data_IF_853199702840
#
_entry.id   IF_853199702840
#
_cell.length_a   1.000
_cell.length_b   1.000
_cell.length_c   1.000
_cell.angle_alpha   90.00
_cell.angle_beta   90.00
_cell.angle_gamma   90.00
#
_symmetry.space_group_name_H-M   'P 1'
#
loop_
_entity.id
_entity.type
_entity.pdbx_description
1 polymer ?
#
# COMPACT_ATOMS: atom_id res chain seq x y z
N UNK A 1 73.67 -26.18 24.28
CA UNK A 1 72.30 -25.93 24.56
C UNK A 1 71.54 -25.34 23.52
N UNK A 2 70.36 -26.61 22.74
CA UNK A 2 69.92 -26.09 21.63
C UNK A 2 68.08 -25.44 21.84
N UNK A 3 68.38 -23.93 22.23
CA UNK A 3 66.70 -23.97 22.39
C UNK A 3 65.60 -23.56 21.57
N UNK A 4 64.54 -24.28 21.46
CA UNK A 4 63.33 -24.93 20.24
C UNK A 4 62.31 -23.59 20.59
N UNK A 5 62.94 -23.08 19.59
CA UNK A 5 61.52 -21.63 19.90
C UNK A 5 60.05 -22.59 19.30
N UNK A 6 59.50 -22.39 20.06
CA UNK A 6 57.83 -23.15 19.75
C UNK A 6 56.96 -21.75 19.30
N UNK A 7 56.36 -21.55 17.68
CA UNK A 7 55.46 -20.80 17.33
C UNK A 7 54.12 -21.14 17.60
N UNK A 8 53.10 -20.82 18.42
CA UNK A 8 52.34 -21.22 18.71
C UNK A 8 51.35 -19.84 17.29
N UNK A 9 50.97 -20.74 16.52
CA UNK A 9 49.70 -19.82 15.35
C UNK A 9 48.51 -19.89 16.11
N UNK A 10 48.08 -18.77 16.17
CA UNK A 10 46.38 -18.06 16.90
C UNK A 10 45.90 -18.59 15.83
N UNK A 11 45.05 -19.42 15.26
CA UNK A 11 43.85 -19.61 14.42
C UNK A 11 42.80 -18.79 14.80
N UNK A 12 42.89 -17.25 14.70
CA UNK A 12 41.44 -16.54 15.10
C UNK A 12 40.25 -16.95 13.84
N UNK A 13 39.71 -18.17 14.44
CA UNK A 13 38.29 -18.76 13.92
C UNK A 13 37.12 -17.45 13.83
N UNK A 14 37.13 -16.68 12.57
CA UNK A 14 35.76 -15.58 12.22
C UNK A 14 34.72 -16.05 12.73
N UNK A 15 34.19 -16.23 13.35
CA UNK A 15 32.62 -16.68 13.79
C UNK A 15 31.68 -15.77 12.71
N UNK A 16 31.67 -15.50 11.62
CA UNK A 16 30.87 -15.14 10.53
C UNK A 16 29.25 -15.58 11.35
N UNK A 17 28.92 -14.71 12.38
CA UNK A 17 27.31 -15.09 12.98
C UNK A 17 26.15 -14.44 11.76
N UNK A 18 25.70 -15.16 11.09
CA UNK A 18 24.29 -15.10 10.73
C UNK A 18 23.79 -14.10 11.94
N UNK A 19 23.69 -13.08 11.85
CA UNK A 19 23.02 -11.97 12.51
C UNK A 19 21.33 -11.90 11.83
N UNK A 20 20.95 -13.10 13.26
CA UNK A 20 19.40 -13.36 12.93
C UNK A 20 18.68 -12.16 12.82
N UNK A 21 17.65 -11.47 11.52
CA UNK A 21 17.41 -10.51 11.01
C UNK A 21 16.31 -10.05 12.44
N UNK A 22 15.86 -8.96 12.47
CA UNK A 22 15.73 -8.53 13.71
C UNK A 22 13.75 -8.20 13.62
N UNK A 23 13.20 -9.11 14.00
CA UNK A 23 11.49 -9.00 13.67
C UNK A 23 11.30 -7.56 14.77
N UNK A 24 10.49 -6.59 14.33
CA UNK A 24 10.15 -5.58 15.07
C UNK A 24 8.16 -5.33 15.40
N UNK A 25 8.22 -5.08 16.31
CA UNK A 25 6.44 -5.19 16.36
C UNK A 25 6.16 -4.33 17.13
N UNK A 26 7.14 -3.48 17.10
CA UNK A 26 6.51 -2.04 17.71
C UNK A 26 7.13 -0.61 16.24
N UNK A 27 6.96 -0.05 15.82
CA UNK A 27 7.53 0.84 14.87
C UNK A 27 6.79 2.26 14.44
N UNK A 28 7.14 3.26 14.17
CA UNK A 28 6.83 4.59 13.71
C UNK A 28 7.28 4.97 12.88
N UNK A 29 6.60 4.63 11.22
CA UNK A 29 6.95 5.04 9.93
C UNK A 29 6.56 6.08 9.71
N UNK A 30 7.13 7.20 9.27
CA UNK A 30 7.13 8.50 7.80
C UNK A 30 7.60 8.05 6.43
N UNK A 31 6.52 7.62 5.50
CA UNK A 31 7.14 7.82 4.20
C UNK A 31 5.85 9.22 2.82
N UNK A 32 6.94 9.41 2.49
CA UNK A 32 6.25 10.52 1.32
C UNK A 32 6.29 9.56 0.13
N UNK A 33 5.11 9.25 -0.47
CA UNK A 33 4.47 9.26 -2.01
C UNK A 33 4.41 10.42 -2.90
N UNK A 34 5.00 10.59 -3.83
CA UNK A 34 4.68 11.00 -5.02
C UNK A 34 4.15 10.32 -6.34
N UNK A 35 2.87 10.39 -6.96
CA UNK A 35 1.97 10.16 -8.03
C UNK A 35 2.52 11.34 -9.73
N UNK A 36 2.94 10.37 -10.92
CA UNK A 36 2.56 11.61 -11.73
C UNK A 36 1.29 10.81 -12.44
N UNK A 37 0.43 11.58 -12.93
CA UNK A 37 -0.54 11.19 -13.53
C UNK A 37 -0.16 11.04 -15.15
N UNK A 38 -0.57 10.26 -16.27
CA UNK A 38 0.15 10.75 -17.76
C UNK A 38 -0.86 11.96 -18.54
N UNK A 39 -0.19 13.07 -19.57
CA UNK A 39 -1.33 13.95 -19.46
C UNK A 39 -2.18 13.78 -20.32
N UNK A 40 -2.07 12.61 -21.13
CA UNK A 40 -2.90 12.38 -22.46
C UNK A 40 -4.54 11.35 -21.71
N UNK A 41 -4.61 11.78 -20.85
CA UNK A 41 -6.24 10.57 -20.65
C UNK A 41 -6.99 11.23 -20.95
N UNK A 42 -7.33 10.79 -22.43
CA UNK A 42 -8.75 11.29 -23.22
C UNK A 42 -9.68 11.64 -22.47
N UNK A 43 -9.92 12.49 -21.84
CA UNK A 43 -11.31 12.44 -21.23
C UNK A 43 -12.80 13.01 -21.99
N UNK A 44 -12.99 12.15 -22.39
CA UNK A 44 -14.28 12.00 -23.01
C UNK A 44 -15.87 12.71 -21.71
N UNK A 45 -15.19 13.82 -21.11
CA UNK A 45 -15.91 14.70 -20.13
C UNK A 45 -17.25 15.17 -20.28
N UNK A 46 -18.04 14.46 -20.81
CA UNK A 46 -19.43 14.65 -20.81
C UNK A 46 -20.02 14.51 -19.50
N UNK A 47 -19.66 14.42 -18.22
CA UNK A 47 -19.62 14.83 -16.93
C UNK A 47 -19.38 15.78 -15.82
N UNK A 48 -20.24 17.08 -15.89
CA UNK A 48 -19.97 18.23 -14.96
C UNK A 48 -19.41 17.94 -13.58
N UNK A 49 -19.42 16.72 -13.26
CA UNK A 49 -19.20 16.37 -11.97
C UNK A 49 -17.77 15.48 -11.85
N UNK A 50 -16.81 15.87 -12.31
CA UNK A 50 -15.42 15.24 -12.36
C UNK A 50 -14.38 16.81 -11.91
N UNK A 51 -15.00 17.27 -11.38
CA UNK A 51 -13.90 18.31 -10.92
C UNK A 51 -13.43 17.69 -10.02
N UNK A 52 -12.24 17.58 -9.88
CA UNK A 52 -11.43 17.18 -8.73
C UNK A 52 -9.97 16.12 -8.69
N UNK A 53 -10.02 15.69 -10.05
CA UNK A 53 -8.44 14.20 -10.18
C UNK A 53 -8.12 14.48 -11.66
N UNK A 54 -7.83 15.83 -12.01
CA UNK A 54 -7.47 16.04 -13.51
C UNK A 54 -7.31 17.09 -14.14
N UNK A 55 -6.15 18.04 -13.34
CA UNK A 55 -5.61 18.86 -13.91
C UNK A 55 -4.14 18.19 -13.53
N UNK A 56 -3.47 18.01 -15.23
CA UNK A 56 -2.14 17.48 -15.41
C UNK A 56 -1.29 18.06 -13.91
N UNK A 57 -1.60 17.21 -13.04
CA UNK A 57 -0.34 17.22 -11.69
C UNK A 57 -0.18 15.89 -10.88
N UNK A 58 1.48 16.49 -10.32
CA UNK A 58 1.65 14.90 -9.47
C UNK A 58 0.01 15.20 -8.09
N UNK A 59 0.27 14.40 -7.85
CA UNK A 59 -0.38 13.73 -5.87
C UNK A 59 1.10 13.40 -5.04
N UNK A 60 1.09 14.45 -4.05
CA UNK A 60 1.73 14.34 -3.13
C UNK A 60 1.42 13.54 -1.84
N UNK A 61 1.43 12.76 -0.86
CA UNK A 61 0.92 12.16 0.12
C UNK A 61 2.47 11.81 1.02
N UNK A 62 1.64 12.35 2.58
CA UNK A 62 3.08 11.99 3.77
C UNK A 62 1.99 11.11 4.31
N UNK A 63 2.73 9.49 4.72
CA UNK A 63 1.74 8.92 5.71
C UNK A 63 2.22 8.43 6.21
N UNK A 64 1.89 8.53 8.13
CA UNK A 64 2.56 7.92 9.47
C UNK A 64 1.80 6.89 9.32
N UNK A 65 2.56 5.30 9.29
CA UNK A 65 2.19 3.92 10.08
C UNK A 65 2.67 4.21 11.81
N UNK A 66 1.50 3.81 12.36
CA UNK A 66 2.02 3.54 13.92
C UNK A 66 1.65 2.15 14.17
N UNK A 67 2.57 1.58 14.08
CA UNK A 67 2.47 0.38 14.65
C UNK A 67 2.71 -0.55 16.21
N UNK A 68 1.67 -1.07 16.57
CA UNK A 68 1.96 -1.82 17.67
C UNK A 68 1.24 -3.24 18.02
N UNK A 69 1.95 -4.48 17.73
CA UNK A 69 1.31 -5.74 17.85
C UNK A 69 0.18 -5.45 16.55
N UNK A 70 -1.16 -5.85 17.72
CA UNK A 70 -1.88 -6.17 17.19
C UNK A 70 -2.64 -4.58 16.39
N UNK A 71 -2.67 -3.47 16.93
CA UNK A 71 -3.15 -2.17 16.49
C UNK A 71 -2.49 -1.28 15.37
N UNK A 72 -2.98 -0.72 14.61
CA UNK A 72 -2.44 -0.18 13.52
C UNK A 72 -3.07 1.30 13.11
N UNK A 73 -2.32 1.82 13.23
CA UNK A 73 -3.23 3.26 13.13
C UNK A 73 -2.33 4.04 11.32
N UNK A 74 -2.70 3.98 10.57
CA UNK A 74 -2.24 4.42 8.94
C UNK A 74 -3.12 6.12 9.16
N UNK A 75 -2.21 7.19 9.01
CA UNK A 75 -2.75 8.64 8.67
C UNK A 75 -2.05 9.04 7.73
N UNK A 76 -2.91 9.28 6.37
CA UNK A 76 -1.63 9.96 5.08
C UNK A 76 -2.84 11.21 5.28
N UNK A 77 -1.53 12.57 4.81
CA UNK A 77 -1.95 13.53 4.38
C UNK A 77 -1.93 13.83 2.95
N UNK A 78 -2.84 14.54 2.09
CA UNK A 78 -2.48 14.77 0.98
C UNK A 78 -2.85 16.14 0.53
N UNK A 79 -2.65 16.95 -0.85
CA UNK A 79 -3.33 17.96 -0.72
C UNK A 79 -5.42 18.09 -1.13
N UNK A 80 -5.90 16.57 -1.64
CA UNK A 80 -6.74 16.32 -1.33
C UNK A 80 -7.53 16.24 0.35
N UNK A 81 -7.20 16.42 1.25
CA UNK A 81 -7.44 16.02 2.84
C UNK A 81 -7.18 14.87 3.19
N UNK A 82 -7.75 14.39 4.13
CA UNK A 82 -6.43 13.38 5.07
C UNK A 82 -7.44 12.32 5.20
N UNK A 83 -6.46 11.12 5.33
CA UNK A 83 -7.20 9.46 5.69
C UNK A 83 -6.69 9.23 6.63
N UNK A 84 -7.64 8.38 7.82
CA UNK A 84 -7.07 7.72 8.71
C UNK A 84 -7.59 6.37 8.77
N UNK A 85 -6.23 5.05 8.83
CA UNK A 85 -7.21 3.84 8.89
C UNK A 85 -6.75 3.58 9.99
N UNK A 86 -7.62 2.87 11.13
CA UNK A 86 -7.05 1.90 12.21
C UNK A 86 -7.53 1.11 12.36
N UNK A 87 -7.03 0.02 12.31
CA UNK A 87 -6.97 -2.10 12.39
C UNK A 87 -7.07 -1.88 13.73
N UNK A 88 -7.64 -2.74 14.10
CA UNK A 88 -8.12 -3.42 15.86
C UNK A 88 -8.36 -4.81 15.38
N UNK A 89 -6.56 -5.68 15.34
CA UNK A 89 -6.97 -7.20 14.80
C UNK A 89 -7.47 -8.21 16.17
N UNK A 90 -7.38 -7.26 17.39
CA UNK A 90 -8.11 -8.26 18.57
C UNK A 90 -9.34 -8.28 18.39
N UNK A 91 -9.92 -7.15 17.89
CA UNK A 91 -11.39 -7.13 17.93
C UNK A 91 -12.41 -7.45 16.16
N UNK A 92 -11.03 -7.59 15.62
CA UNK A 92 -11.20 -7.63 14.18
C UNK A 92 -11.99 -6.56 13.59
N UNK A 93 -11.72 -5.30 13.93
CA UNK A 93 -12.30 -4.38 13.49
C UNK A 93 -11.65 -3.35 12.77
N UNK A 94 -11.84 -2.40 11.39
CA UNK A 94 -11.09 -1.57 10.74
C UNK A 94 -12.11 -0.60 10.84
N UNK A 95 -11.32 1.02 10.84
CA UNK A 95 -12.05 2.08 10.57
C UNK A 95 -11.40 3.02 9.87
N UNK A 96 -12.00 3.55 9.00
CA UNK A 96 -11.28 4.86 8.05
C UNK A 96 -11.95 6.12 8.20
N UNK A 97 -11.49 7.00 8.38
CA UNK A 97 -11.58 8.53 8.55
C UNK A 97 -11.34 9.02 7.39
N UNK A 98 -12.32 10.04 6.91
CA UNK A 98 -11.85 10.52 6.15
C UNK A 98 -12.00 12.13 6.23
N UNK A 99 -11.17 13.14 6.38
CA UNK A 99 -11.30 14.47 5.99
C UNK A 99 -11.09 14.96 5.10
N UNK A 100 -11.97 15.91 4.47
CA UNK A 100 -12.19 16.47 3.15
C UNK A 100 -12.86 17.65 2.84
N UNK A 101 -12.53 18.65 2.58
CA UNK A 101 -13.44 20.06 2.32
C UNK A 101 -14.22 20.11 3.78
N UNK A 102 -13.46 20.79 4.53
CA UNK A 102 -14.25 20.65 6.08
C UNK A 102 -15.05 19.71 6.63
N UNK A 103 -15.79 18.19 5.70
CA UNK A 103 -16.48 17.61 6.30
C UNK A 103 -15.13 16.30 7.02
N UNK A 104 -15.55 15.95 8.10
CA UNK A 104 -15.20 14.04 8.96
C UNK A 104 -16.24 13.53 8.90
N UNK A 105 -15.97 12.65 8.31
CA UNK A 105 -16.73 11.09 7.86
C UNK A 105 -16.22 10.18 7.97
N UNK A 106 -16.69 8.93 8.65
CA UNK A 106 -16.09 7.67 8.59
C UNK A 106 -17.14 6.27 8.35
N UNK A 107 -16.63 5.34 8.37
CA UNK A 107 -16.93 4.29 8.42
C UNK A 107 -16.16 2.94 9.41
N UNK A 108 -16.91 2.12 10.08
CA UNK A 108 -15.84 0.82 10.70
C UNK A 108 -16.34 -0.25 9.89
N UNK A 109 -15.67 -1.66 9.65
CA UNK A 109 -16.28 -2.57 8.90
C UNK A 109 -16.00 -3.74 10.25
N UNK A 110 -16.41 -4.75 10.19
CA UNK A 110 -16.58 -5.60 11.27
C UNK A 110 -15.69 -7.14 10.46
N UNK A 111 -14.89 -8.16 11.20
CA UNK A 111 -15.04 -9.16 10.46
C UNK A 111 -15.61 -9.73 9.56
N UNK A 112 -17.49 -9.71 9.97
CA UNK A 112 -18.11 -10.23 8.79
C UNK A 112 -18.59 -9.25 7.67
N UNK A 113 -18.41 -8.07 8.16
CA UNK A 113 -18.24 -7.19 6.95
C UNK A 113 -17.10 -7.42 5.76
N UNK A 114 -15.87 -7.72 6.16
CA UNK A 114 -14.83 -8.15 5.11
C UNK A 114 -14.97 -9.32 4.66
N UNK A 115 -15.45 -10.78 6.05
CA UNK A 115 -16.16 -11.71 5.12
C UNK A 115 -16.82 -11.72 4.07
N UNK A 116 -18.39 -10.96 4.03
CA UNK A 116 -18.96 -10.92 2.80
C UNK A 116 -18.32 -10.43 1.58
N UNK A 117 -16.96 -9.34 2.03
CA UNK A 117 -16.80 -8.26 1.12
C UNK A 117 -15.92 -9.18 -0.15
N UNK A 118 -15.01 -10.49 0.81
CA UNK A 118 -14.09 -11.40 0.45
C UNK A 118 -14.72 -12.39 -0.48
N UNK A 119 -16.09 -12.92 0.13
CA UNK A 119 -16.78 -14.38 -0.85
C UNK A 119 -17.29 -13.16 -2.07
N UNK A 120 -17.91 -11.98 -1.76
CA UNK A 120 -18.21 -10.80 -3.16
C UNK A 120 -16.98 -10.59 -4.26
N UNK A 121 -15.86 -10.57 -3.67
CA UNK A 121 -14.74 -10.37 -4.47
C UNK A 121 -14.59 -11.49 -5.06
N UNK A 122 -14.58 -12.92 -4.44
CA UNK A 122 -14.23 -13.97 -5.09
C UNK A 122 -14.70 -14.19 -6.01
N UNK A 123 -16.76 -13.54 -5.66
CA UNK A 123 -17.54 -14.90 -6.60
C UNK A 123 -17.33 -13.91 -8.21
N UNK A 124 -16.95 -12.26 -7.87
CA UNK A 124 -16.37 -11.60 -8.50
C UNK A 124 -15.28 -11.71 -9.76
N UNK A 125 -14.73 -12.47 -9.15
CA UNK A 125 -12.84 -12.94 -9.58
C UNK A 125 -13.39 -14.06 -10.16
N UNK A 126 -13.99 -15.17 -10.19
CA UNK A 126 -14.85 -16.60 -10.98
C UNK A 126 -15.26 -16.11 -11.83
N UNK A 127 -16.36 -15.07 -11.96
CA UNK A 127 -17.19 -14.68 -13.26
C UNK A 127 -16.02 -14.09 -13.97
N UNK A 128 -15.34 -12.90 -13.90
CA UNK A 128 -14.34 -12.97 -14.72
C UNK A 128 -13.28 -13.55 -15.25
N UNK A 129 -12.87 -14.73 -14.50
CA UNK A 129 -11.73 -16.01 -14.95
C UNK A 129 -13.07 -16.36 -15.82
N UNK A 130 -14.35 -17.21 -15.90
CA UNK A 130 -14.73 -17.74 -16.65
C UNK A 130 -15.34 -17.15 -17.92
N UNK A 131 -16.20 -15.68 -17.94
CA UNK A 131 -15.35 -14.94 -19.49
C UNK A 131 -13.94 -15.16 -19.98
N UNK A 132 -13.92 -15.73 -21.08
CA UNK A 132 -12.83 -15.92 -21.79
C UNK A 132 -11.83 -15.13 -22.41
N UNK A 133 -12.08 -13.89 -21.89
CA UNK A 133 -11.72 -12.01 -22.04
C UNK A 133 -10.96 -11.54 -20.50
N UNK A 134 -10.74 -12.64 -19.51
CA UNK A 134 -9.43 -11.94 -18.49
C UNK A 134 -8.30 -12.29 -19.14
N UNK A 135 -8.41 -11.07 -19.59
CA UNK A 135 -6.66 -10.00 -20.34
C UNK A 135 -5.91 -9.94 -18.90
N UNK A 136 -6.60 -9.43 -17.38
CA UNK A 136 -5.91 -9.03 -16.63
C UNK A 136 -5.34 -10.34 -15.58
N UNK A 137 -5.33 -11.21 -15.85
CA UNK A 137 -4.18 -12.35 -14.97
C UNK A 137 -2.23 -10.91 -15.10
N UNK A 138 -2.16 -10.62 -13.46
CA UNK A 138 -0.88 -10.82 -13.34
C UNK A 138 0.04 -11.93 -13.39
N UNK A 139 0.84 -12.44 -13.77
CA UNK A 139 1.85 -13.27 -14.46
C UNK A 139 2.75 -13.58 -12.83
N UNK A 140 3.55 -14.05 -13.41
CA UNK A 140 4.55 -14.76 -11.73
C UNK A 140 5.23 -13.38 -11.74
N UNK A 141 5.98 -12.79 -10.98
CA UNK A 141 6.92 -12.02 -10.38
C UNK A 141 8.32 -12.32 -10.07
N UNK A 142 9.32 -12.03 -10.67
CA UNK A 142 10.46 -12.39 -10.60
C UNK A 142 11.20 -10.86 -9.99
N UNK A 143 12.04 -11.63 -8.82
CA UNK A 143 12.84 -10.49 -8.07
C UNK A 143 13.82 -10.47 -8.47
N UNK A 144 14.97 -9.87 -9.65
CA UNK A 144 16.00 -9.56 -9.77
C UNK A 144 16.88 -8.50 -8.27
N UNK A 145 17.36 -9.37 -8.19
CA UNK A 145 18.45 -8.22 -7.00
C UNK A 145 19.78 -7.64 -7.24
N UNK A 146 20.18 -6.30 -7.18
CA UNK A 146 21.34 -5.81 -8.04
C UNK A 146 22.27 -5.89 -6.22
N UNK A 147 23.74 -5.14 -6.73
CA UNK A 147 24.44 -5.04 -5.86
C UNK A 147 24.55 -3.39 -5.30
N UNK A 148 23.77 -2.87 -6.05
CA UNK A 148 23.28 -0.99 -5.54
C UNK A 148 22.82 -0.92 -4.51
N UNK A 149 23.65 -0.23 -3.72
CA UNK A 149 23.04 0.18 -2.19
C UNK A 149 22.84 2.09 -2.27
N UNK A 150 22.20 2.03 -1.94
CA UNK A 150 21.67 3.30 -1.17
C UNK A 150 21.27 3.88 0.49
N UNK A 151 21.36 4.89 1.03
CA UNK A 151 20.55 5.23 2.69
C UNK A 151 19.57 5.79 2.21
N UNK A 152 18.86 5.65 3.19
CA UNK A 152 17.62 5.99 3.18
C UNK A 152 16.98 5.91 5.14
N UNK A 153 16.59 6.84 5.02
CA UNK A 153 16.24 7.02 6.40
C UNK A 153 17.49 6.55 7.87
N UNK A 154 19.07 6.60 7.21
CA UNK A 154 19.99 6.37 8.07
C UNK A 154 20.10 5.03 7.84
N UNK A 155 19.62 3.88 6.90
CA UNK A 155 19.58 2.56 6.89
C UNK A 155 20.76 2.41 5.46
N UNK A 156 21.30 1.69 5.62
CA UNK A 156 21.35 1.32 3.82
C UNK A 156 20.84 -0.08 3.73
N UNK A 157 20.29 0.31 2.22
CA UNK A 157 19.33 -0.08 1.52
C UNK A 157 19.89 -0.98 0.64
N UNK A 158 19.12 -2.18 -0.24
CA UNK A 158 19.91 -2.91 -1.51
C UNK A 158 18.75 -2.36 -2.48
N UNK A 159 19.07 -2.59 -3.67
CA UNK A 159 18.32 -2.18 -4.58
C UNK A 159 17.86 -3.90 -5.37
N UNK A 160 16.49 -4.34 -5.52
CA UNK A 160 15.99 -5.23 -6.27
C UNK A 160 15.20 -4.49 -7.68
N UNK A 161 15.27 -5.19 -8.14
CA UNK A 161 13.78 -5.01 -9.03
C UNK A 161 12.61 -5.95 -9.46
N UNK A 162 11.72 -5.92 -9.52
CA UNK A 162 10.08 -6.58 -9.59
C UNK A 162 10.04 -6.59 -10.69
N UNK A 163 10.14 -7.78 -11.10
CA UNK A 163 9.55 -8.10 -13.11
C UNK A 163 8.05 -8.32 -12.74
N UNK A 164 6.82 -8.10 -12.56
CA UNK A 164 5.74 -8.84 -13.52
C UNK A 164 5.56 -8.93 -15.09
N UNK A 165 5.12 -10.04 -15.40
CA UNK A 165 4.53 -10.35 -16.39
C UNK A 165 3.34 -10.43 -16.69
N UNK A 166 2.52 -9.38 -17.76
CA UNK A 166 1.51 -9.68 -17.29
C UNK A 166 1.34 -11.08 -18.82
N UNK A 167 -0.28 -11.38 -19.04
CA UNK A 167 -0.50 -12.77 -19.99
C UNK A 167 -0.34 -11.83 -21.26
N UNK A 168 -0.60 -10.49 -21.66
CA UNK A 168 -0.36 -9.83 -22.90
C UNK A 168 1.17 -10.13 -23.47
N UNK A 169 2.44 -10.29 -22.91
CA UNK A 169 3.16 -9.99 -22.68
C UNK A 169 4.02 -9.27 -22.66
N UNK A 170 3.34 -8.04 -21.74
CA UNK A 170 3.95 -7.09 -21.28
C UNK A 170 4.60 -7.01 -19.98
N UNK A 171 5.99 -6.54 -19.80
CA UNK A 171 6.17 -6.59 -18.38
C UNK A 171 5.81 -5.10 -17.99
N UNK A 172 6.08 -5.33 -16.36
CA UNK A 172 5.61 -4.16 -15.35
C UNK A 172 6.54 -4.31 -15.07
N UNK A 173 7.91 -3.58 -14.52
CA UNK A 173 8.92 -3.12 -13.80
C UNK A 173 8.56 -2.20 -12.83
N UNK A 174 9.49 -2.80 -11.26
CA UNK A 174 9.00 -2.09 -10.06
C UNK A 174 10.76 -1.57 -9.32
N UNK A 175 10.98 -0.55 -9.09
CA UNK A 175 12.60 -0.96 -8.54
C UNK A 175 12.50 -0.38 -7.19
N UNK A 176 12.59 -1.55 -6.43
CA UNK A 176 12.38 -1.70 -4.52
C UNK A 176 14.03 -1.39 -3.68
N UNK A 177 13.81 -0.68 -3.13
CA UNK A 177 14.93 -0.38 -2.51
C UNK A 177 14.50 -0.90 -0.31
N UNK A 178 15.29 -1.87 -0.47
CA UNK A 178 14.67 -2.44 1.23
C UNK A 178 16.10 -2.64 2.31
N UNK A 179 15.87 -2.76 3.59
CA UNK A 179 16.66 -2.72 4.11
C UNK A 179 16.90 -4.12 4.90
N UNK A 180 17.96 -5.10 4.99
CA UNK A 180 17.83 -6.65 5.11
C UNK A 180 17.87 -6.66 6.74
N UNK A 181 18.19 -5.63 7.68
CA UNK A 181 18.69 -5.16 8.81
C UNK A 181 17.74 -5.89 10.19
N UNK A 182 16.31 -5.68 9.50
CA UNK A 182 14.90 -6.14 10.29
C UNK A 182 13.85 -6.17 8.96
N UNK A 183 13.15 -6.59 10.07
CA UNK A 183 11.76 -6.89 9.43
C UNK A 183 10.61 -6.50 10.44
N UNK A 184 9.17 -6.38 9.63
CA UNK A 184 8.11 -5.74 10.83
C UNK A 184 7.31 -6.95 11.02
N UNK A 185 7.18 -7.02 12.16
CA UNK A 185 5.95 -8.40 12.44
C UNK A 185 4.84 -8.57 11.65
N UNK A 186 3.87 -9.72 11.28
CA UNK A 186 3.02 -9.96 10.72
C UNK A 186 1.94 -8.89 10.63
N UNK A 187 1.21 -8.60 9.51
CA UNK A 187 0.45 -7.92 9.70
C UNK A 187 0.77 -6.00 9.88
N UNK A 188 1.97 -5.72 9.58
CA UNK A 188 2.34 -4.21 9.33
C UNK A 188 1.99 -4.32 7.96
N UNK A 189 1.52 -3.24 7.55
CA UNK A 189 1.00 -2.71 5.86
C UNK A 189 2.35 -2.46 5.23
N UNK A 190 2.54 -3.91 4.63
CA UNK A 190 3.56 -3.39 3.37
C UNK A 190 2.87 -1.92 2.59
N UNK A 191 3.90 -1.30 2.40
CA UNK A 191 3.77 0.18 1.28
C UNK A 191 3.59 -0.60 -0.05
N UNK A 192 1.85 0.36 -0.35
CA UNK A 192 1.72 -0.08 -1.16
C UNK A 192 0.73 -0.82 -1.51
N UNK A 193 0.22 -1.79 -0.27
CA UNK A 193 -0.56 -2.38 -0.17
C UNK A 193 -1.54 -1.99 1.19
N UNK A 194 -1.17 -0.90 1.25
CA UNK A 194 -2.24 -0.11 2.72
C UNK A 194 -3.61 -0.16 2.03
N UNK A 195 -4.34 -0.72 2.57
CA UNK A 195 -5.44 -1.75 2.06
C UNK A 195 -6.61 -0.53 1.11
N UNK A 196 -6.56 0.09 0.10
CA UNK A 196 -6.72 0.84 -0.48
C UNK A 196 -8.27 1.26 -0.35
N UNK A 197 -9.14 1.48 0.98
CA UNK A 197 -9.79 1.97 1.41
C UNK A 197 -10.35 3.58 0.95
N UNK A 198 -9.35 4.52 1.02
CA UNK A 198 -9.40 5.52 0.99
C UNK A 198 -9.25 6.31 -0.25
N UNK A 199 -8.23 6.24 -0.99
CA UNK A 199 -7.91 6.29 -2.72
C UNK A 199 -8.86 5.26 -3.86
N UNK A 200 -9.26 4.41 -3.62
CA UNK A 200 -9.30 3.31 -4.68
C UNK A 200 -11.63 3.80 -5.21
N UNK A 201 -11.79 3.62 -4.80
CA UNK A 201 -12.75 4.35 -4.46
C UNK A 201 -13.74 5.52 -5.31
N UNK A 202 -12.93 6.71 -5.14
CA UNK A 202 -13.51 7.83 -6.10
C UNK A 202 -13.18 8.01 -7.60
N UNK A 203 -12.59 7.20 -8.15
CA UNK A 203 -12.29 7.11 -9.65
C UNK A 203 -13.24 5.87 -10.01
N UNK A 204 -13.86 6.52 -10.58
CA UNK A 204 -15.17 5.85 -10.92
C UNK A 204 -14.61 5.58 -12.61
N UNK A 205 -14.03 4.80 -12.93
CA UNK A 205 -13.21 4.95 -14.44
C UNK A 205 -12.40 4.24 -14.73
N UNK A 206 -11.30 3.78 -13.96
CA UNK A 206 -10.36 3.03 -13.84
C UNK A 206 -10.38 1.94 -13.37
N UNK A 207 -10.93 0.77 -13.82
CA UNK A 207 -11.07 -0.64 -13.44
C UNK A 207 -9.36 -1.40 -12.69
N UNK A 208 -9.67 -1.38 -10.79
CA UNK A 208 -9.08 -1.82 -10.25
C UNK A 208 -8.18 -2.75 -10.24
N UNK A 209 -6.98 -1.51 -10.60
CA UNK A 209 -5.53 -1.17 -10.68
C UNK A 209 -5.32 -0.80 -9.48
N UNK A 210 -5.56 -1.28 -8.35
CA UNK A 210 -4.73 -1.08 -6.79
C UNK A 210 -3.01 -0.79 -7.66
N UNK A 211 -2.93 0.52 -6.83
CA UNK A 211 -1.39 0.66 -6.79
C UNK A 211 -0.21 0.42 -6.56
N UNK A 212 -0.85 -1.81 -5.88
CA UNK A 212 -0.28 -2.68 -5.32
C UNK A 212 1.10 -2.44 -6.33
N UNK A 213 2.14 -3.20 -5.87
CA UNK A 213 3.00 -3.45 -6.41
C UNK A 213 3.47 -4.75 -6.23
N UNK A 214 3.46 -5.96 -7.39
CA UNK A 214 3.16 -7.24 -7.41
C UNK A 214 4.44 -7.63 -6.76
N UNK A 215 4.41 -8.69 -5.86
CA UNK A 215 6.10 -9.47 -5.22
C UNK A 215 6.88 -8.71 -4.33
N UNK A 216 6.24 -8.05 -3.47
CA UNK A 216 6.78 -7.02 -2.45
C UNK A 216 7.16 -7.85 -1.08
N UNK A 217 5.97 -9.00 -1.01
CA UNK A 217 6.37 -10.07 -0.41
C UNK A 217 7.46 -11.03 -0.16
N UNK A 218 7.84 -11.18 -1.44
CA UNK A 218 9.15 -11.95 -1.89
C UNK A 218 10.44 -11.01 -1.73
N UNK A 219 10.47 -9.93 -0.84
CA UNK A 219 11.42 -9.30 -0.47
C UNK A 219 12.03 -9.56 0.90
N UNK A 220 12.96 -9.91 0.91
CA UNK A 220 13.61 -10.29 1.97
C UNK A 220 14.12 -8.93 3.31
N UNK A 221 13.51 -7.94 3.65
CA UNK A 221 14.09 -7.10 4.72
C UNK A 221 12.43 -6.33 4.60
N UNK A 222 12.90 -4.97 5.16
CA UNK A 222 11.96 -3.68 5.03
C UNK A 222 12.10 -2.92 3.78
N UNK A 223 10.84 -3.05 3.14
CA UNK A 223 11.20 -2.06 2.00
C UNK A 223 11.14 -0.57 2.85
N UNK A 224 12.43 0.11 2.03
CA UNK A 224 12.41 1.32 2.71
C UNK A 224 12.00 2.53 1.36
N UNK A 225 11.90 1.96 0.08
CA UNK A 225 11.16 3.05 -1.43
C UNK A 225 11.18 1.89 -2.14
N UNK A 226 10.20 2.98 -3.05
CA UNK A 226 10.06 1.70 -4.47
C UNK A 226 9.66 3.21 -5.51
N UNK A 227 9.89 2.65 -6.80
CA UNK A 227 9.57 3.74 -8.25
C UNK A 227 9.49 2.36 -9.21
N UNK A 228 8.10 3.24 -9.62
CA UNK A 228 7.31 2.23 -10.39
C UNK A 228 7.37 3.75 -11.55
N UNK A 229 7.71 3.27 -13.17
CA UNK A 229 7.86 3.79 -14.24
C UNK A 229 6.78 3.01 -15.33
N UNK A 230 5.60 3.37 -15.95
CA UNK A 230 4.99 2.78 -16.49
C UNK A 230 5.05 3.36 -17.74
N UNK A 231 4.45 2.68 -19.50
CA UNK A 231 4.92 3.56 -20.42
C UNK A 231 4.05 4.31 -20.72
N UNK A 232 3.28 4.17 -20.48
CA UNK A 232 1.85 5.41 -20.60
C UNK A 232 2.34 7.02 -19.76
N UNK A 233 3.20 6.67 -19.20
CA UNK A 233 3.89 8.41 -18.82
C UNK A 233 3.02 8.66 -16.91
N UNK A 234 2.73 7.19 -16.53
CA UNK A 234 2.46 7.22 -14.93
C UNK A 234 3.90 7.13 -14.34
N UNK A 235 3.87 7.50 -13.49
CA UNK A 235 4.85 7.22 -12.53
C UNK A 235 4.35 7.53 -11.10
N UNK A 236 5.25 6.42 -9.66
CA UNK A 236 5.52 6.51 -8.58
C UNK A 236 6.43 6.19 -8.11
N UNK A 237 6.96 7.21 -6.56
CA UNK A 237 7.72 7.22 -6.15
C UNK A 237 7.36 7.33 -4.91
N UNK A 238 7.82 6.18 -3.49
CA UNK A 238 7.78 6.48 -2.39
C UNK A 238 9.00 6.34 -1.80
N UNK A 239 8.79 6.63 -0.54
CA UNK A 239 10.62 6.47 0.58
C UNK A 239 10.24 6.92 1.58
N UNK A 240 10.92 6.45 2.56
CA UNK A 240 10.83 6.35 4.28
C UNK A 240 11.80 7.79 4.41
N UNK A 241 10.45 8.73 4.86
CA UNK A 241 11.62 9.59 5.09
C UNK A 241 12.13 9.42 6.77
N UNK A 242 11.33 8.67 7.28
CA UNK A 242 11.58 8.84 9.00
C UNK A 242 11.13 7.03 9.53
N UNK A 243 11.90 6.34 10.32
CA UNK A 243 11.37 5.32 11.04
C UNK A 243 11.77 4.99 12.68
N UNK A 244 11.43 5.01 13.55
CA UNK A 244 11.22 4.72 14.81
C UNK A 244 11.05 3.41 14.94
N UNK A 245 12.29 2.69 15.65
CA UNK A 245 11.80 1.17 16.19
C UNK A 245 11.77 0.99 17.52
N UNK A 246 10.59 -0.02 18.17
CA UNK A 246 10.51 0.39 19.37
C UNK A 246 9.79 1.39 19.97
N UNK A 247 9.83 2.02 20.05
CA UNK A 247 9.18 3.33 20.35
C UNK A 247 8.36 2.98 21.33
N UNK A 248 8.22 3.91 22.54
CA UNK A 248 7.01 3.44 23.51
C UNK A 248 5.92 4.78 22.64
N UNK A 249 4.44 4.14 22.10
CA UNK A 249 3.39 4.44 22.00
C UNK A 249 2.03 4.56 22.86
N UNK A 250 1.88 5.85 23.15
CA UNK A 250 0.25 5.52 23.97
C UNK A 250 -0.30 5.10 23.08
N UNK A 251 -1.80 4.03 23.95
CA UNK A 251 -2.95 3.40 23.24
C UNK A 251 -3.87 4.67 22.51
N UNK A 252 -3.56 5.83 23.16
CA UNK A 252 -4.84 6.91 22.59
C UNK A 252 -4.51 7.99 21.39
N UNK A 253 -3.10 6.97 20.20
CA UNK A 253 -2.56 7.28 19.42
C UNK A 253 -3.82 6.62 18.58
N UNK A 254 -3.78 5.29 18.79
CA UNK A 254 -5.46 4.28 17.87
C UNK A 254 -6.91 4.60 18.40
N UNK A 255 -7.26 5.73 19.27
CA UNK A 255 -8.22 5.89 19.28
C UNK A 255 -9.08 7.03 18.11
N UNK A 256 -10.24 6.62 17.72
CA UNK A 256 -10.92 7.65 17.10
C UNK A 256 -10.95 9.18 17.35
N UNK A 257 -10.51 10.19 16.65
CA UNK A 257 -10.84 11.34 17.11
C UNK A 257 -11.78 11.80 17.41
N UNK A 258 -12.54 13.01 17.82
CA UNK A 258 -13.78 13.57 18.22
C UNK A 258 -14.02 14.25 17.16
N UNK A 259 -15.31 14.83 16.57
CA UNK A 259 -15.92 15.43 15.43
C UNK A 259 -16.17 14.29 14.61
N UNK A 260 -15.75 13.17 13.75
CA UNK A 260 -16.12 12.55 12.96
C UNK A 260 -17.57 11.86 13.03
N UNK A 261 -18.37 11.78 12.26
CA UNK A 261 -19.50 11.32 11.89
C UNK A 261 -19.39 9.78 11.27
N UNK A 262 -19.62 8.30 11.55
CA UNK A 262 -19.20 7.51 11.91
C UNK A 262 -19.93 6.26 11.81
N UNK A 263 -19.90 5.49 10.60
CA UNK A 263 -21.27 4.62 10.59
C UNK A 263 -20.84 3.19 10.61
N UNK A 264 -22.04 1.90 10.36
CA UNK A 264 -21.19 1.06 9.69
C UNK A 264 -21.12 0.66 8.39
N UNK A 265 -20.13 0.18 7.87
CA UNK A 265 -19.67 0.26 6.51
C UNK A 265 -21.27 -0.08 5.46
N UNK A 266 -21.84 -1.23 6.13
CA UNK A 266 -23.29 -2.10 5.47
C UNK A 266 -24.02 -0.63 5.49
N UNK A 267 -24.29 0.48 6.22
CA UNK A 267 -25.35 1.60 5.74
C UNK A 267 -24.35 2.64 4.58
N UNK A 268 -22.99 2.58 4.58
CA UNK A 268 -22.45 3.53 3.35
C UNK A 268 -22.55 2.68 2.39
N UNK A 269 -22.60 1.14 2.09
CA UNK A 269 -23.19 0.93 0.68
C UNK A 269 -24.46 1.01 0.03
N UNK A 270 -25.85 1.48 1.06
CA UNK A 270 -26.75 1.69 0.68
C UNK A 270 -26.78 2.95 -0.41
N UNK A 271 -26.18 3.77 0.33
CA UNK A 271 -25.72 5.07 -0.24
C UNK A 271 -25.69 5.02 -1.84
N UNK A 272 -23.94 4.28 -1.40
CA UNK A 272 -23.60 4.02 -3.55
C UNK A 272 -24.44 3.40 -3.89
N UNK A 273 -25.20 1.99 -4.06
CA UNK A 273 -26.01 1.69 -4.75
C UNK A 273 -26.91 1.85 -5.39
N UNK A 274 -27.62 3.32 -4.76
CA UNK A 274 -28.95 3.59 -5.49
C UNK A 274 -28.72 4.87 -6.55
N UNK A 275 -27.37 5.51 -6.39
CA UNK A 275 -26.77 6.97 -7.27
C UNK A 275 -26.89 5.96 -8.63
N UNK A 276 -26.60 4.90 -8.91
CA UNK A 276 -26.29 3.95 -10.57
C UNK A 276 -27.38 3.67 -10.79
N UNK A 277 -28.47 3.67 -10.53
CA UNK A 277 -29.88 3.46 -11.12
C UNK A 277 -30.80 4.56 -11.13
N UNK A 278 -30.74 5.49 -10.96
CA UNK A 278 -31.43 6.38 -11.14
C UNK A 278 -30.85 7.05 -12.76
N UNK A 279 -29.95 6.98 -12.84
CA UNK A 279 -29.70 7.30 -14.67
C UNK A 279 -30.19 6.95 -15.72
N UNK A 280 -30.79 5.76 -15.65
CA UNK A 280 -30.70 4.91 -16.96
C UNK A 280 -32.37 4.70 -17.08
N UNK A 281 -33.40 5.15 -16.30
CA UNK A 281 -34.91 5.49 -16.22
C UNK A 281 -35.67 6.35 -17.26
N UNK A 282 -34.55 7.25 -17.78
CA UNK A 282 -34.72 8.84 -18.58
C UNK A 282 -34.61 8.66 -20.14
N UNK A 283 -34.42 6.85 -20.91
CA UNK A 283 -34.42 7.07 -22.11
C UNK A 283 -35.05 6.18 -23.19
N UNK A 284 -36.36 6.32 -22.54
CA UNK A 284 -37.39 4.97 -22.88
C UNK A 284 -38.76 6.23 -23.35
N UNK A 285 -38.53 7.03 -23.64
CA UNK A 285 -40.01 7.12 -24.44
C UNK A 285 -40.19 8.53 -24.93
N UNK A 286 -39.28 8.49 -26.17
CA UNK A 286 -40.44 9.13 -27.38
C UNK A 286 -40.05 8.21 -28.88
N UNK A 287 -41.37 8.33 -29.34
CA UNK A 287 -42.04 7.50 -31.01
C UNK A 287 -40.61 7.23 -31.67
#
# INVERSE_FOLDING_TARGET
MKGTLFFVAFFAAGITGFAQQKTIERAIVQSKTEITFPQNINRNTNSDNDAGFGAAGGMESITTVYFKGDMIKTYSKSDFGNTTVIIDKKNKKTTTLTEAMGRKTGFYSTAEDEAAMRQRMDSMRQERMQSANSQFGMGETEVINSNETKKIAGYTCKKAILKTSTRQGTTNEATVWYTPDFKMAPGYPVAGNTGGGGFGRGMRGQRGAGFGIAGLDKIDGFVMGYEVKRPNGFEMNMEVTKIELDPVIDDKVFEVPKGYDIKPMKEMQGQFGQGGRRANRNTGNNN
#
